data_IF_654066232220
#
_entry.id   IF_654066232220
#
_cell.length_a   1.000
_cell.length_b   1.000
_cell.length_c   1.000
_cell.angle_alpha   90.00
_cell.angle_beta   90.00
_cell.angle_gamma   90.00
#
_symmetry.space_group_name_H-M   'P 1'
#
loop_
_entity.id
_entity.type
_entity.pdbx_description
1 polymer ?
#
# COMPACT_ATOMS: atom_id res chain seq x y z
N UNK A 1 -2.79 0.32 -17.73
CA UNK A 1 -1.09 0.34 -18.06
C UNK A 1 -0.98 -0.86 -16.83
N UNK A 2 -0.89 -1.69 -17.87
CA UNK A 2 0.16 -3.11 -16.88
C UNK A 2 0.31 -4.05 -17.83
N UNK A 3 1.50 -4.08 -18.51
CA UNK A 3 1.45 -5.03 -19.01
C UNK A 3 1.84 -6.76 -18.16
N UNK A 4 0.61 -7.15 -18.18
CA UNK A 4 1.10 -8.66 -17.66
C UNK A 4 1.60 -10.35 -17.95
N UNK A 5 2.11 -10.16 -19.73
CA UNK A 5 2.59 -10.79 -20.12
C UNK A 5 4.16 -11.42 -19.38
N UNK A 6 4.46 -10.67 -18.51
CA UNK A 6 5.55 -11.24 -17.72
C UNK A 6 6.23 -11.12 -16.23
N UNK A 7 4.47 -11.27 -16.20
CA UNK A 7 4.17 -11.69 -14.74
C UNK A 7 4.00 -13.11 -13.96
N UNK A 8 4.77 -13.80 -13.48
CA UNK A 8 5.05 -15.11 -12.70
C UNK A 8 3.46 -15.39 -12.57
N UNK A 9 3.69 -16.90 -12.20
CA UNK A 9 1.93 -17.58 -12.19
C UNK A 9 1.43 -16.95 -10.63
N UNK A 10 0.24 -17.00 -10.36
CA UNK A 10 0.27 -16.50 -8.78
C UNK A 10 0.43 -17.96 -8.10
N UNK A 11 1.23 -17.02 -7.34
CA UNK A 11 1.59 -17.93 -5.89
C UNK A 11 1.16 -17.53 -4.63
N UNK A 12 1.52 -18.31 -3.97
CA UNK A 12 1.42 -17.69 -2.30
C UNK A 12 -0.08 -18.76 -1.57
N UNK A 13 -0.33 -18.65 -0.27
CA UNK A 13 -1.03 -18.86 0.67
C UNK A 13 -2.50 -17.89 1.45
N UNK A 14 -1.88 -16.56 2.06
CA UNK A 14 -2.18 -16.00 2.76
C UNK A 14 -2.20 -14.44 1.94
N UNK A 15 -0.96 -14.49 1.53
CA UNK A 15 -0.47 -12.93 0.46
C UNK A 15 -0.67 -14.00 -1.16
N UNK A 16 -1.23 -13.36 -1.88
CA UNK A 16 -1.38 -13.37 -3.42
C UNK A 16 -0.61 -12.38 -4.01
N UNK A 17 0.68 -13.34 -4.98
CA UNK A 17 0.98 -12.47 -5.84
C UNK A 17 1.40 -12.94 -7.26
N UNK A 18 1.29 -11.66 -8.42
CA UNK A 18 2.11 -12.21 -9.50
C UNK A 18 3.48 -11.07 -9.42
N UNK A 19 4.55 -11.71 -9.62
CA UNK A 19 6.08 -10.22 -9.79
C UNK A 19 6.48 -11.12 -11.37
N UNK A 20 7.10 -9.65 -11.52
CA UNK A 20 7.97 -9.53 -12.68
C UNK A 20 9.03 -8.80 -11.78
N UNK A 21 10.44 -9.12 -11.99
CA UNK A 21 11.34 -8.12 -11.44
C UNK A 21 12.36 -8.79 -12.52
N UNK A 22 13.08 -7.21 -13.08
CA UNK A 22 14.20 -7.44 -14.19
C UNK A 22 15.69 -6.62 -12.89
N UNK A 23 16.17 -8.22 -12.31
CA UNK A 23 17.67 -7.11 -11.66
C UNK A 23 18.60 -6.91 -12.19
N UNK A 24 18.65 -6.63 -13.29
CA UNK A 24 20.04 -6.34 -13.64
C UNK A 24 19.48 -5.17 -14.47
N UNK A 25 18.48 -4.69 -14.57
CA UNK A 25 18.12 -3.22 -14.83
C UNK A 25 17.53 -2.60 -13.04
N UNK A 26 18.18 -3.32 -12.07
CA UNK A 26 17.23 -2.72 -10.95
C UNK A 26 18.65 -2.24 -10.61
N UNK A 27 20.00 -3.10 -10.70
CA UNK A 27 21.39 -3.03 -10.09
C UNK A 27 21.53 -1.28 -9.69
N UNK A 28 21.41 -0.58 -10.96
CA UNK A 28 22.04 0.71 -11.02
C UNK A 28 20.76 1.74 -10.53
N UNK A 29 19.71 1.68 -10.05
CA UNK A 29 18.84 2.21 -9.51
C UNK A 29 18.90 3.23 -8.47
N UNK A 30 19.24 4.24 -8.23
CA UNK A 30 19.56 4.89 -6.90
C UNK A 30 18.34 5.91 -6.51
N UNK A 31 17.73 6.20 -7.36
CA UNK A 31 16.56 7.23 -6.85
C UNK A 31 15.50 7.33 -7.57
N UNK A 32 14.36 7.38 -6.50
CA UNK A 32 12.67 6.98 -6.45
C UNK A 32 11.95 7.57 -6.80
N UNK A 33 11.23 8.11 -7.87
CA UNK A 33 9.98 8.85 -7.77
C UNK A 33 8.81 7.76 -7.71
N UNK A 34 7.50 8.59 -6.51
CA UNK A 34 6.60 7.94 -6.34
C UNK A 34 5.72 8.85 -6.97
N UNK A 35 4.54 7.89 -7.66
CA UNK A 35 3.23 8.91 -8.07
C UNK A 35 2.33 8.29 -7.38
N UNK A 36 1.50 9.15 -6.64
CA UNK A 36 0.45 9.06 -6.13
C UNK A 36 -0.41 7.85 -6.36
N UNK A 37 -0.70 7.21 -4.92
CA UNK A 37 -1.67 6.31 -6.11
C UNK A 37 -3.18 6.79 -6.19
N UNK A 38 -3.81 5.30 -7.17
CA UNK A 38 -5.20 5.52 -7.82
C UNK A 38 -5.72 4.65 -7.60
N UNK A 39 -7.32 4.45 -7.89
CA UNK A 39 -8.22 3.54 -7.71
C UNK A 39 -8.65 2.94 -8.92
N UNK A 40 -8.65 1.70 -9.21
CA UNK A 40 -9.46 1.46 -10.30
C UNK A 40 -10.75 1.89 -10.26
N UNK A 41 -11.49 1.56 -11.51
CA UNK A 41 -13.30 2.47 -11.77
C UNK A 41 -13.90 0.86 -10.54
N UNK A 42 -13.61 -0.70 -10.44
CA UNK A 42 -13.99 -1.30 -9.73
C UNK A 42 -14.06 -0.99 -8.33
N UNK A 43 -12.53 -0.79 -8.15
CA UNK A 43 -11.92 -0.64 -6.47
C UNK A 43 -12.68 0.94 -5.78
N UNK A 44 -13.15 1.92 -6.84
CA UNK A 44 -13.56 2.94 -6.74
C UNK A 44 -14.92 2.78 -6.69
N UNK A 45 -15.81 2.09 -7.10
CA UNK A 45 -17.39 2.01 -7.15
C UNK A 45 -17.45 0.75 -5.50
N UNK A 46 -16.35 0.40 -4.74
CA UNK A 46 -16.54 -0.63 -3.46
C UNK A 46 -16.21 0.39 -2.32
N UNK A 47 -15.73 1.75 -2.17
CA UNK A 47 -15.60 2.56 -1.69
C UNK A 47 -16.01 3.73 -2.17
N UNK A 48 -17.51 3.83 -1.00
CA UNK A 48 -18.23 5.29 -1.82
C UNK A 48 -17.76 6.55 -1.10
N UNK A 49 -17.12 6.48 0.01
CA UNK A 49 -16.16 7.70 0.57
C UNK A 49 -14.86 8.22 -0.20
N UNK A 50 -15.13 9.22 -0.68
CA UNK A 50 -13.74 9.97 -0.90
C UNK A 50 -12.69 10.07 -0.07
N UNK A 51 -13.26 10.88 1.05
CA UNK A 51 -12.52 10.24 2.51
C UNK A 51 -11.48 9.08 2.47
N UNK A 52 -12.16 8.06 2.52
CA UNK A 52 -11.87 6.78 2.88
C UNK A 52 -11.30 6.54 1.62
N UNK A 53 -11.32 6.71 0.60
CA UNK A 53 -10.54 6.71 -0.60
C UNK A 53 -9.09 7.10 -0.41
N UNK A 54 -8.92 8.16 -0.07
CA UNK A 54 -7.78 9.21 0.20
C UNK A 54 -7.19 8.82 1.36
N UNK A 55 -7.32 8.46 2.43
CA UNK A 55 -6.92 7.38 3.53
C UNK A 55 -6.04 6.38 2.95
N UNK A 56 -6.49 5.30 2.59
CA UNK A 56 -6.04 4.46 1.79
C UNK A 56 -5.23 4.58 0.59
N UNK A 57 -5.01 5.26 -0.40
CA UNK A 57 -4.15 5.89 -1.05
C UNK A 57 -3.20 6.15 -0.31
N UNK A 58 -3.34 7.64 0.61
CA UNK A 58 -1.99 8.28 1.81
C UNK A 58 -1.31 7.14 2.35
N UNK A 59 -2.36 5.80 2.90
CA UNK A 59 -1.27 5.02 3.53
C UNK A 59 -0.50 4.36 2.62
N UNK A 60 -0.84 4.06 1.57
CA UNK A 60 -0.20 2.92 0.62
C UNK A 60 1.32 4.01 0.10
N UNK A 61 0.75 4.87 -0.70
CA UNK A 61 1.84 6.07 -0.85
C UNK A 61 3.14 6.40 -0.18
N UNK A 62 2.59 6.55 1.53
CA UNK A 62 3.69 6.56 2.22
C UNK A 62 4.30 5.47 2.73
N UNK A 63 3.33 4.27 3.02
CA UNK A 63 4.15 2.63 3.60
C UNK A 63 5.16 2.81 2.45
N UNK A 64 4.53 2.83 1.06
CA UNK A 64 6.04 2.46 0.00
C UNK A 64 6.76 3.58 -0.14
N UNK A 65 6.62 4.60 0.30
CA UNK A 65 7.95 5.53 0.06
C UNK A 65 8.68 5.40 1.32
N UNK A 66 8.54 5.13 2.44
CA UNK A 66 9.10 4.77 3.47
C UNK A 66 9.94 3.75 3.38
N UNK A 67 9.03 2.36 3.19
CA UNK A 67 9.92 1.41 2.47
C UNK A 67 10.84 1.35 1.62
N UNK A 68 11.29 1.74 0.75
CA UNK A 68 12.00 2.06 -0.31
C UNK A 68 13.36 3.15 0.01
N UNK A 69 12.69 4.53 1.06
CA UNK A 69 14.07 4.92 1.18
C UNK A 69 14.49 4.34 2.27
N UNK A 70 14.81 2.78 2.63
CA UNK A 70 15.76 2.46 2.85
C UNK A 70 16.93 2.37 2.66
N UNK A 71 16.47 2.38 1.02
CA UNK A 71 17.58 1.78 -0.12
C UNK A 71 17.82 2.88 -1.20
N UNK A 72 16.45 3.45 -1.33
CA UNK A 72 16.37 4.39 -2.60
C UNK A 72 16.78 5.82 -2.00
N UNK A 73 16.89 6.69 -2.76
CA UNK A 73 17.08 8.09 -2.58
C UNK A 73 15.56 8.61 -3.14
N UNK A 74 14.67 9.01 -2.45
CA UNK A 74 13.20 9.52 -2.60
C UNK A 74 13.54 10.76 -3.38
N UNK A 75 12.98 11.33 -4.46
CA UNK A 75 12.62 12.76 -5.07
C UNK A 75 11.20 12.97 -5.23
N UNK A 76 11.36 14.26 -5.10
CA UNK A 76 9.79 14.58 -5.31
C UNK A 76 8.78 14.18 -6.49
N UNK A 77 7.82 13.81 -6.11
CA UNK A 77 6.75 13.71 -7.52
C UNK A 77 6.89 14.71 -8.51
N UNK A 78 7.11 14.34 -10.62
CA UNK A 78 8.00 15.18 -11.27
C UNK A 78 8.92 15.63 -11.39
N UNK A 79 10.05 14.95 -10.62
CA UNK A 79 11.09 15.15 -10.78
C UNK A 79 11.68 13.87 -11.92
N UNK A 80 13.05 13.77 -12.14
CA UNK A 80 13.84 13.05 -13.02
C UNK A 80 14.12 12.18 -11.83
N UNK A 81 13.90 10.95 -12.05
CA UNK A 81 14.19 9.43 -11.27
C UNK A 81 15.00 8.24 -12.43
N UNK A 82 15.56 7.39 -11.44
CA UNK A 82 16.08 6.41 -12.26
C UNK A 82 15.07 5.03 -12.52
N UNK A 83 13.91 5.27 -11.50
CA UNK A 83 12.91 4.82 -10.99
C UNK A 83 11.71 5.52 -11.16
N UNK A 84 10.40 5.42 -11.79
CA UNK A 84 9.00 5.96 -11.08
C UNK A 84 8.05 4.71 -10.74
N UNK A 85 7.77 4.64 -9.59
CA UNK A 85 6.39 3.89 -8.97
C UNK A 85 5.41 4.52 -9.08
N UNK A 86 4.43 3.51 -9.75
CA UNK A 86 3.38 3.63 -10.02
C UNK A 86 2.22 2.57 -8.79
N UNK A 87 1.49 2.98 -8.42
CA UNK A 87 0.80 1.95 -7.94
C UNK A 87 -1.27 2.25 -7.89
N UNK A 88 -1.86 0.97 -8.12
CA UNK A 88 -3.34 1.05 -7.91
C UNK A 88 -3.74 0.17 -7.34
N UNK A 89 -5.11 0.68 -6.70
CA UNK A 89 -6.05 -0.10 -5.79
C UNK A 89 -7.08 -0.36 -6.78
N UNK A 90 -6.71 -2.26 -7.34
CA UNK A 90 -7.57 -2.59 -8.21
C UNK A 90 -8.79 -3.26 -7.13
N UNK A 91 -8.31 -3.89 -6.14
CA UNK A 91 -10.04 -4.54 -5.50
C UNK A 91 -9.55 -3.67 -4.06
N UNK A 92 -10.47 -4.05 -3.59
CA UNK A 92 -10.77 -3.50 -1.88
C UNK A 92 -12.28 -4.20 -1.23
N UNK A 93 -11.74 -5.24 -0.38
CA UNK A 93 -12.85 -5.38 0.79
C UNK A 93 -13.04 -4.36 1.64
N UNK A 94 -14.33 -3.70 1.89
CA UNK A 94 -14.66 -2.98 2.59
C UNK A 94 -14.86 -4.24 4.28
N UNK A 95 -14.20 -3.86 5.25
CA UNK A 95 -14.10 -3.88 6.96
C UNK A 95 -15.35 -3.98 7.24
N UNK A 96 -15.77 -4.40 7.75
CA UNK A 96 -17.35 -4.68 8.23
C UNK A 96 -18.15 -4.02 9.96
N UNK A 97 -18.39 -2.66 9.30
CA UNK A 97 -18.61 -1.59 10.89
C UNK A 97 -19.96 -2.17 12.05
N UNK A 98 -20.06 -3.47 11.57
CA UNK A 98 -21.56 -3.75 12.71
C UNK A 98 -21.11 -5.62 13.50
N UNK A 99 -19.68 -5.78 12.74
CA UNK A 99 -19.19 -7.06 13.04
C UNK A 99 -18.56 -7.02 14.57
N UNK A 100 -18.33 -5.98 15.12
CA UNK A 100 -17.78 -6.58 16.36
C UNK A 100 -18.72 -6.86 17.75
N UNK A 101 -18.93 -8.31 17.34
CA UNK A 101 -20.63 -9.17 18.33
C UNK A 101 -21.20 -10.31 17.85
N UNK A 102 -21.41 -10.05 16.69
CA UNK A 102 -22.20 -11.12 15.71
C UNK A 102 -21.50 -11.60 14.34
N UNK A 103 -21.27 -13.07 14.11
CA UNK A 103 -20.65 -13.08 13.28
C UNK A 103 -21.95 -13.81 12.19
N UNK A 104 -22.30 -12.88 11.06
CA UNK A 104 -22.29 -13.17 10.18
C UNK A 104 -22.33 -12.58 8.70
N UNK A 105 -22.49 -13.85 7.93
CA UNK A 105 -21.77 -13.78 6.81
C UNK A 105 -22.28 -12.51 5.46
N UNK A 106 -21.23 -11.40 5.12
CA UNK A 106 -21.74 -10.41 4.10
C UNK A 106 -20.61 -10.94 3.01
N UNK A 107 -21.23 -11.79 2.05
CA UNK A 107 -20.80 -11.81 0.61
C UNK A 107 -21.06 -10.75 -0.43
N UNK A 108 -20.28 -9.66 0.15
CA UNK A 108 -20.09 -8.60 -0.94
C UNK A 108 -19.33 -9.21 -1.92
N UNK A 109 -19.76 -9.41 -3.14
CA UNK A 109 -19.65 -10.78 -4.04
C UNK A 109 -18.72 -10.02 -5.02
N UNK A 110 -17.56 -10.86 -5.31
CA UNK A 110 -16.83 -10.78 -6.31
C UNK A 110 -16.56 -11.85 -7.58
N UNK A 111 -18.16 -12.17 -8.02
CA UNK A 111 -18.44 -12.67 -9.22
C UNK A 111 -18.49 -12.09 -10.30
N UNK A 112 -17.70 -10.89 -10.63
CA UNK A 112 -16.96 -10.76 -11.73
C UNK A 112 -15.60 -11.17 -12.07
N UNK A 113 -15.41 -11.47 -13.21
CA UNK A 113 -14.26 -12.21 -13.99
C UNK A 113 -12.86 -11.00 -13.51
N UNK A 114 -12.72 -10.59 -13.13
CA UNK A 114 -11.27 -9.94 -12.58
C UNK A 114 -10.55 -10.46 -14.15
N UNK A 115 -9.83 -9.46 -14.20
CA UNK A 115 -8.82 -9.68 -15.85
C UNK A 115 -7.80 -10.60 -15.53
N UNK A 116 -7.62 -11.83 -16.34
CA UNK A 116 -7.14 -12.87 -16.30
C UNK A 116 -5.70 -12.59 -15.17
N UNK A 117 -5.71 -12.57 -14.19
CA UNK A 117 -4.47 -12.37 -13.37
C UNK A 117 -4.38 -11.86 -12.45
N UNK A 118 -5.82 -11.30 -11.96
CA UNK A 118 -5.51 -10.36 -10.46
C UNK A 118 -5.85 -11.81 -9.31
N UNK A 119 -5.21 -11.58 -8.50
CA UNK A 119 -4.88 -12.81 -7.11
C UNK A 119 -6.56 -12.64 -6.55
N UNK A 120 -7.69 -12.97 -6.37
CA UNK A 120 -9.04 -12.83 -5.78
C UNK A 120 -8.58 -12.54 -4.48
N UNK A 121 -9.57 -11.64 -3.75
CA UNK A 121 -9.66 -11.13 -2.68
C UNK A 121 -9.81 -12.19 -1.78
N UNK A 122 -9.77 -12.80 -0.17
CA UNK A 122 -10.49 -13.19 0.71
C UNK A 122 -11.29 -12.90 1.14
N UNK A 123 -12.85 -13.28 1.30
CA UNK A 123 -14.06 -12.87 1.64
C UNK A 123 -14.23 -12.17 3.05
N UNK A 124 -14.97 -11.24 3.62
CA UNK A 124 -15.36 -11.26 4.82
C UNK A 124 -14.77 -10.16 5.67
N UNK A 125 -13.47 -10.11 5.76
CA UNK A 125 -13.20 -9.75 6.97
C UNK A 125 -11.81 -7.92 6.50
N UNK A 126 -12.17 -7.88 5.38
CA UNK A 126 -11.87 -6.54 4.73
C UNK A 126 -10.37 -7.22 4.35
N UNK A 127 -9.72 -6.38 2.97
CA UNK A 127 -9.01 -6.84 2.38
C UNK A 127 -8.82 -5.92 1.16
N UNK A 128 -6.97 -5.77 0.81
CA UNK A 128 -6.57 -4.77 -0.38
C UNK A 128 -6.16 -5.41 -1.66
N UNK A 129 -6.16 -5.41 -2.65
CA UNK A 129 -5.55 -5.46 -3.88
C UNK A 129 -5.11 -4.17 -4.45
N UNK A 130 -3.49 -4.37 -5.01
CA UNK A 130 -2.83 -3.52 -5.32
C UNK A 130 -2.25 -4.00 -6.81
N UNK A 131 -2.34 -3.11 -7.39
CA UNK A 131 -1.23 -3.25 -8.52
C UNK A 131 0.03 -2.30 -8.54
N UNK A 132 1.37 -2.92 -8.18
CA UNK A 132 2.28 -1.32 -8.87
C UNK A 132 3.62 -2.11 -9.90
N UNK A 133 3.72 -0.95 -10.52
CA UNK A 133 4.70 -0.98 -11.71
C UNK A 133 6.02 0.02 -11.12
N UNK A 134 7.16 -0.42 -11.61
CA UNK A 134 8.85 0.44 -11.44
C UNK A 134 8.90 0.53 -13.16
N UNK A 135 8.70 1.53 -13.37
CA UNK A 135 9.61 1.77 -14.72
C UNK A 135 10.87 3.12 -14.76
N UNK A 136 11.54 2.48 -15.49
CA UNK A 136 12.78 3.48 -15.61
C UNK A 136 12.43 4.75 -16.54
N UNK A 137 13.85 5.33 -16.59
CA UNK A 137 13.81 6.70 -17.40
C UNK A 137 13.21 6.47 -18.92
N UNK A 138 13.60 4.90 -19.27
CA UNK A 138 13.34 4.86 -20.88
C UNK A 138 11.84 4.49 -21.38
N UNK A 139 10.89 4.28 -20.00
CA UNK A 139 9.62 3.91 -19.50
C UNK A 139 9.86 2.01 -19.94
N UNK A 140 10.71 1.36 -19.93
CA UNK A 140 11.02 -0.45 -19.51
C UNK A 140 10.62 -0.30 -18.18
N UNK A 141 9.40 -1.03 -18.14
CA UNK A 141 9.12 -1.72 -17.34
C UNK A 141 10.14 -2.63 -16.30
N UNK A 142 10.97 -2.13 -15.16
CA UNK A 142 11.77 -3.14 -14.21
C UNK A 142 11.18 -4.18 -13.31
N UNK A 143 10.23 -3.63 -13.37
CA UNK A 143 9.42 -4.37 -11.79
C UNK A 143 7.79 -4.18 -12.45
N UNK A 144 7.00 -5.36 -11.86
CA UNK A 144 5.94 -4.88 -11.57
C UNK A 144 5.04 -6.22 -11.19
N UNK A 145 4.09 -5.90 -10.11
CA UNK A 145 3.46 -6.76 -9.35
C UNK A 145 2.00 -6.49 -8.71
N UNK A 146 1.13 -7.80 -9.12
CA UNK A 146 -0.44 -7.94 -8.83
C UNK A 146 -0.58 -8.35 -7.37
N UNK A 147 -1.16 -7.77 -6.48
CA UNK A 147 -0.71 -8.46 -4.96
C UNK A 147 -1.95 -7.94 -4.62
N UNK A 148 -2.59 -9.22 -3.33
CA UNK A 148 -3.76 -9.17 -2.65
C UNK A 148 -3.53 -9.79 -1.46
N UNK A 149 -4.37 -9.39 -0.01
CA UNK A 149 -4.45 -10.19 0.90
C UNK A 149 -5.47 -9.19 1.47
N UNK A 150 -6.52 -10.91 2.29
CA UNK A 150 -7.56 -10.36 3.07
C UNK A 150 -6.74 -10.19 4.71
N UNK A 151 -7.63 -9.17 5.46
CA UNK A 151 -7.57 -9.56 6.99
C UNK A 151 -7.90 -10.72 7.25
N UNK A 152 -7.06 -10.92 8.57
CA UNK A 152 -7.40 -12.67 9.56
C UNK A 152 -7.66 -12.02 10.71
N UNK A 153 -8.97 -12.97 10.95
CA UNK A 153 -9.30 -12.93 12.66
C UNK A 153 -8.15 -12.74 13.61
N UNK A 154 -7.64 -13.78 13.50
CA UNK A 154 -6.18 -13.71 14.39
C UNK A 154 -5.34 -13.07 14.42
N UNK A 155 -4.90 -11.66 13.67
CA UNK A 155 -3.67 -10.77 13.69
C UNK A 155 -3.96 -9.61 13.77
N UNK A 156 -5.43 -9.25 13.63
CA UNK A 156 -6.14 -7.61 13.60
C UNK A 156 -7.61 -7.27 14.50
N UNK A 157 -7.28 -6.31 15.41
CA UNK A 157 -8.43 -6.02 16.23
C UNK A 157 -9.67 -5.37 15.55
N UNK A 158 -10.59 -6.17 15.54
CA UNK A 158 -11.66 -5.22 14.64
C UNK A 158 -11.64 -3.63 14.56
N UNK A 159 -11.36 -3.09 13.40
CA UNK A 159 -11.31 -1.66 13.49
C UNK A 159 -12.82 -1.53 13.08
N UNK A 160 -13.66 0.26 13.69
CA UNK A 160 -14.57 0.71 13.25
C UNK A 160 -14.47 1.21 12.17
N UNK A 161 -13.33 1.35 11.20
CA UNK A 161 -13.64 1.89 10.07
C UNK A 161 -13.47 1.02 8.74
N UNK A 162 -14.58 1.18 7.84
CA UNK A 162 -14.50 0.67 6.56
C UNK A 162 -13.39 -0.02 6.20
N UNK A 163 -12.48 1.08 5.84
CA UNK A 163 -11.19 1.12 5.40
C UNK A 163 -10.19 0.66 6.21
N UNK A 164 -10.59 0.07 7.82
CA UNK A 164 -9.24 -0.23 8.77
C UNK A 164 -8.49 -1.27 8.75
N UNK A 165 -8.74 -1.72 7.94
CA UNK A 165 -7.85 -3.20 7.17
C UNK A 165 -6.98 -3.03 6.39
N UNK A 166 -7.80 -2.68 5.09
CA UNK A 166 -6.88 -1.91 4.40
C UNK A 166 -5.74 -1.09 4.14
N UNK A 167 -6.62 -0.01 5.09
CA UNK A 167 -5.29 0.94 5.58
C UNK A 167 -3.62 0.17 6.04
N UNK A 168 -4.45 -1.11 7.16
CA UNK A 168 -3.34 -1.67 7.95
C UNK A 168 -2.81 -2.57 6.75
N UNK A 169 -2.61 -2.92 5.86
CA UNK A 169 -2.61 -3.71 4.59
C UNK A 169 -1.99 -3.08 3.63
N UNK A 170 -1.80 -1.72 3.80
CA UNK A 170 -0.81 -0.75 3.28
C UNK A 170 0.99 -0.93 3.33
N UNK A 171 1.04 -1.38 4.56
CA UNK A 171 2.19 -1.56 5.52
C UNK A 171 3.02 -2.74 4.94
N UNK A 172 2.14 -3.94 4.56
CA UNK A 172 2.60 -5.18 4.42
C UNK A 172 2.76 -4.51 3.12
N UNK A 173 1.90 -4.34 1.95
CA UNK A 173 2.22 -4.30 0.72
C UNK A 173 3.24 -3.41 0.32
N UNK A 174 3.46 -2.11 0.94
CA UNK A 174 4.98 -1.35 0.94
C UNK A 174 6.27 -2.11 1.39
N UNK A 175 6.06 -3.06 2.22
CA UNK A 175 7.21 -4.05 2.52
C UNK A 175 7.78 -4.87 1.57
N UNK A 176 6.59 -5.53 0.80
CA UNK A 176 6.62 -6.30 -0.16
C UNK A 176 7.15 -5.74 -1.39
N UNK A 177 6.78 -4.82 -2.07
CA UNK A 177 6.98 -4.04 -3.15
C UNK A 177 8.72 -3.79 -2.84
N UNK A 178 8.91 -3.12 -1.45
CA UNK A 178 10.36 -2.48 -1.73
C UNK A 178 11.51 -3.87 -1.48
N UNK A 179 10.87 -4.96 -0.99
CA UNK A 179 12.08 -6.45 -0.63
C UNK A 179 12.19 -6.45 -2.25
N UNK A 180 11.24 -6.80 -3.12
CA UNK A 180 11.13 -7.02 -4.11
C UNK A 180 12.00 -6.06 -5.23
N UNK A 181 11.99 -5.04 -5.14
CA UNK A 181 13.01 -4.20 -5.76
C UNK A 181 14.43 -4.01 -5.08
N UNK A 182 14.56 -3.60 -4.24
CA UNK A 182 15.68 -4.04 -3.39
C UNK A 182 16.65 -5.25 -3.61
N UNK A 183 15.74 -6.73 -3.64
CA UNK A 183 16.25 -7.23 -3.77
C UNK A 183 16.70 -7.53 -5.12
N UNK A 184 16.05 -7.11 -6.57
CA UNK A 184 15.77 -7.52 -7.47
C UNK A 184 15.06 -8.86 -8.02
N UNK A 185 14.24 -9.40 -6.77
CA UNK A 185 13.74 -11.01 -6.47
C UNK A 185 12.40 -10.89 -5.84
N UNK A 186 11.68 -11.75 -6.71
CA UNK A 186 10.29 -11.95 -6.23
C UNK A 186 10.22 -12.64 -4.76
N UNK A 187 9.57 -11.39 -3.56
CA UNK A 187 9.71 -12.13 -2.06
C UNK A 187 9.04 -13.56 -1.79
N UNK A 188 10.14 -14.21 -1.15
CA UNK A 188 9.67 -15.37 -0.25
C UNK A 188 9.29 -15.32 0.85
N UNK A 189 8.34 -16.12 1.30
CA UNK A 189 8.03 -17.03 2.78
C UNK A 189 7.99 -15.80 3.67
N UNK A 190 7.95 -15.94 5.08
CA UNK A 190 8.21 -14.47 6.38
C UNK A 190 9.24 -14.26 5.88
N UNK A 191 9.31 -12.32 6.28
CA UNK A 191 11.03 -11.88 6.39
C UNK A 191 10.66 -11.95 8.20
N UNK A 192 12.34 -12.15 8.16
CA UNK A 192 13.09 -12.17 9.34
C UNK A 192 13.99 -11.00 10.18
N UNK A 193 13.90 -9.80 8.82
CA UNK A 193 14.51 -8.67 8.55
C UNK A 193 13.79 -8.24 9.78
N UNK A 194 14.95 -7.23 10.58
CA UNK A 194 14.41 -6.40 11.35
C UNK A 194 14.32 -4.86 10.61
N UNK A 195 13.13 -4.08 11.00
CA UNK A 195 12.37 -2.92 10.34
C UNK A 195 13.85 -1.79 9.98
N UNK A 196 14.35 -1.01 9.56
CA UNK A 196 15.25 -0.19 9.70
C UNK A 196 14.46 1.05 10.51
N UNK A 197 15.54 1.59 11.62
CA UNK A 197 14.99 2.69 12.68
C UNK A 197 13.84 3.86 11.99
N UNK A 198 14.50 4.17 11.18
CA UNK A 198 13.61 5.01 10.35
C UNK A 198 11.97 4.28 9.57
N UNK A 199 12.29 3.67 9.56
CA UNK A 199 10.35 2.46 9.47
C UNK A 199 9.91 2.54 10.73
N UNK A 200 10.79 2.36 11.78
CA UNK A 200 10.28 2.66 13.35
C UNK A 200 9.74 3.72 13.68
N UNK A 201 10.46 4.69 13.29
CA UNK A 201 10.25 5.92 13.35
C UNK A 201 8.83 6.88 12.44
N UNK A 202 9.06 6.07 11.55
CA UNK A 202 7.67 6.97 10.64
C UNK A 202 6.63 5.88 10.90
N UNK A 203 6.52 4.66 11.62
CA UNK A 203 5.40 4.32 12.16
C UNK A 203 4.65 4.38 13.22
N UNK A 204 5.61 5.21 14.18
CA UNK A 204 5.55 5.95 15.62
C UNK A 204 4.98 7.10 15.22
N UNK A 205 4.76 7.88 13.79
CA UNK A 205 4.69 9.01 13.89
C UNK A 205 5.20 10.20 13.66
N UNK A 206 6.65 9.64 13.45
CA UNK A 206 7.94 10.81 13.45
C UNK A 206 8.07 10.93 11.87
N UNK A 207 9.06 11.85 11.50
CA UNK A 207 9.45 12.38 10.34
C UNK A 207 10.02 11.16 9.46
N UNK A 208 9.47 11.20 8.27
CA UNK A 208 10.29 10.38 7.23
C UNK A 208 11.58 11.08 6.73
N UNK A 209 12.87 10.01 6.68
CA UNK A 209 13.62 10.34 6.46
C UNK A 209 14.27 11.34 4.70
N UNK A 210 12.74 11.18 3.87
CA UNK A 210 12.81 11.94 2.59
C UNK A 210 12.09 13.05 2.89
N UNK A 211 11.70 14.10 2.92
CA UNK A 211 11.02 15.41 2.78
C UNK A 211 9.95 14.91 2.05
N UNK A 212 9.93 14.05 0.94
CA UNK A 212 9.16 13.42 -0.58
C UNK A 212 7.80 13.06 0.11
N UNK A 213 7.97 11.89 1.28
CA UNK A 213 7.19 11.09 2.34
C UNK A 213 6.55 12.06 2.86
N UNK A 214 6.99 13.52 2.80
CA UNK A 214 5.95 14.17 4.02
C UNK A 214 4.64 14.54 3.09
N UNK A 215 4.90 14.58 1.70
CA UNK A 215 3.32 14.49 0.80
C UNK A 215 2.10 13.90 0.74
N UNK A 216 3.27 12.84 2.01
CA UNK A 216 1.51 11.08 1.99
C UNK A 216 1.03 11.46 2.76
N UNK A 217 1.46 12.72 3.74
CA UNK A 217 1.16 12.54 5.08
C UNK A 217 1.79 11.65 6.22
N UNK A 218 1.52 11.30 7.28
CA UNK A 218 2.50 10.82 8.52
C UNK A 218 1.43 9.71 9.18
N UNK A 219 2.12 8.90 9.66
CA UNK A 219 1.25 7.94 10.45
C UNK A 219 0.77 8.47 11.61
N UNK A 220 -0.20 8.29 11.96
CA UNK A 220 -1.03 7.99 13.80
C UNK A 220 0.03 8.15 14.46
N UNK A 221 0.92 6.94 14.67
CA UNK A 221 2.03 6.94 15.74
C UNK A 221 1.72 6.11 16.70
N UNK A 222 2.42 6.40 17.68
CA UNK A 222 1.21 6.28 19.02
C UNK A 222 -0.24 6.54 19.71
N UNK A 223 -0.58 7.48 19.20
CA UNK A 223 -2.06 7.78 19.40
C UNK A 223 -2.70 6.53 18.52
N UNK A 224 -2.67 6.37 17.50
CA UNK A 224 -2.59 5.25 16.51
C UNK A 224 -2.82 4.08 17.18
N UNK A 225 -1.73 3.96 17.56
CA UNK A 225 -1.77 2.54 18.24
C UNK A 225 -2.75 2.32 19.62
N UNK A 226 -3.30 3.26 20.27
CA UNK A 226 -3.37 3.53 21.32
C UNK A 226 -5.42 3.58 20.74
N UNK A 227 -5.82 4.48 19.98
CA UNK A 227 -6.89 4.47 19.05
C UNK A 227 -7.27 3.02 18.35
N UNK A 228 -6.32 2.15 17.75
CA UNK A 228 -6.62 0.66 17.53
C UNK A 228 -7.09 -0.02 18.60
N UNK A 229 -6.31 0.11 19.79
CA UNK A 229 -7.08 -0.79 20.74
C UNK A 229 -8.36 -0.70 21.27
N UNK A 230 -8.57 0.67 21.01
CA UNK A 230 -10.36 0.72 21.09
C UNK A 230 -11.20 0.78 20.07
N UNK A 231 -10.49 0.90 18.97
CA UNK A 231 -11.33 0.25 17.74
C UNK A 231 -11.68 1.64 16.96
N UNK A 232 -10.98 2.88 17.51
CA UNK A 232 -11.02 4.10 17.05
C UNK A 232 -10.78 4.07 15.18
N UNK A 233 -11.47 5.08 14.38
CA UNK A 233 -11.12 4.94 12.63
C UNK A 233 -9.87 5.63 12.64
N UNK A 234 -8.87 4.89 11.79
CA UNK A 234 -7.84 5.80 11.02
C UNK A 234 -7.88 7.39 10.50
N UNK A 235 -9.41 7.69 10.25
CA UNK A 235 -9.27 8.96 9.67
C UNK A 235 -9.41 9.99 10.52
N UNK A 236 -9.44 9.56 12.53
CA UNK A 236 -9.07 10.00 13.34
C UNK A 236 -8.01 10.71 14.15
N UNK A 237 -6.81 9.73 13.49
CA UNK A 237 -5.49 9.87 13.37
C UNK A 237 -4.27 9.88 12.75
N UNK A 238 -5.26 9.78 11.51
CA UNK A 238 -3.85 9.76 10.20
C UNK A 238 -3.87 11.42 9.71
N UNK A 239 -2.59 11.75 10.21
CA UNK A 239 -2.29 13.29 9.75
C UNK A 239 -2.10 13.39 8.08
N UNK A 240 -3.04 13.08 7.55
CA UNK A 240 -3.61 13.44 6.11
C UNK A 240 -2.83 14.35 5.40
N UNK A 241 -1.97 14.65 4.15
CA UNK A 241 -1.08 15.56 3.68
C UNK A 241 -1.55 17.17 3.61
N UNK A 242 -0.78 18.05 4.03
CA UNK A 242 -1.04 19.06 4.27
C UNK A 242 -1.40 19.67 2.58
N UNK A 243 -2.67 20.33 2.65
CA UNK A 243 -2.71 20.95 1.06
C UNK A 243 -1.98 22.12 0.96
N UNK A 244 -1.98 22.47 -0.35
CA UNK A 244 -0.75 23.73 -0.67
C UNK A 244 -1.53 24.70 0.46
N UNK A 245 -2.31 25.38 0.64
CA UNK A 245 -2.92 26.20 1.65
C UNK A 245 -2.37 26.59 2.72
N UNK A 246 -2.55 25.45 3.60
CA UNK A 246 -1.37 25.66 4.54
C UNK A 246 -0.07 25.28 5.03
N UNK A 247 0.48 25.37 3.86
CA UNK A 247 1.94 25.41 3.74
C UNK A 247 2.37 26.91 3.61
N UNK A 248 0.92 28.12 3.22
CA UNK A 248 1.48 29.39 2.99
C UNK A 248 0.96 29.64 4.14
N UNK A 249 0.30 29.60 5.11
CA UNK A 249 -0.03 30.18 6.74
C UNK A 249 1.67 29.99 7.84
N UNK A 250 2.47 29.53 6.75
CA UNK A 250 3.54 29.77 8.15
C UNK A 250 4.65 30.40 7.75
N UNK A 251 4.74 31.35 6.73
CA UNK A 251 5.73 32.46 6.98
C UNK A 251 5.14 33.67 7.30
#
# INVERSE_FOLDING_TARGET
MTSYNQLSPPKGKFTKSRTFVDARGLAGVRTVSIIPTTFSFDATSRIKSPQDRALVSNALDRAVCVSLSDRYQIVPTGQPADLTVRTVVTDIVATNKTMAGVSTAVSLGSSLALPVGIPRLPVGLGGLAVEAEAVDISGTQRAAVVWSKGANSITNNARVSEVGDAYSLAANFGKYLSRMLVSGKEPKGFDLSLPSGQRMNSALGGKPKYAACDLFGRSPGLAGIVADKVGAPPEWTDKQPKTPTQQASKF
#
